data_IF_965382953015
#
_entry.id   IF_965382953015
#
_cell.length_a   1.000
_cell.length_b   1.000
_cell.length_c   1.000
_cell.angle_alpha   90.00
_cell.angle_beta   90.00
_cell.angle_gamma   90.00
#
_symmetry.space_group_name_H-M   'P 1'
#
loop_
_entity.id
_entity.type
_entity.pdbx_description
1 polymer ?
#
# COMPACT_ATOMS: atom_id res chain seq x y z
N UNK A 1 16.73 9.56 -18.16
CA UNK A 1 18.06 8.40 -17.86
C UNK A 1 17.31 7.71 -17.36
N UNK A 2 16.97 6.35 -16.71
CA UNK A 2 16.50 6.10 -15.75
C UNK A 2 17.40 6.25 -14.90
N UNK A 3 17.01 6.77 -13.67
CA UNK A 3 17.71 7.05 -12.36
C UNK A 3 17.95 5.14 -11.43
N UNK A 4 19.11 4.98 -11.98
CA UNK A 4 19.78 3.77 -11.55
C UNK A 4 19.69 3.80 -10.12
N UNK A 5 18.73 3.31 -9.30
CA UNK A 5 19.10 2.89 -7.47
C UNK A 5 20.34 2.02 -7.29
N UNK A 6 21.12 2.21 -7.32
CA UNK A 6 22.12 1.60 -6.27
C UNK A 6 21.86 0.38 -5.87
N UNK A 7 20.51 0.05 -5.78
CA UNK A 7 19.85 -1.08 -4.91
C UNK A 7 20.35 -2.17 -6.18
N UNK A 8 20.94 -3.71 -5.52
CA UNK A 8 20.97 -4.79 -5.93
C UNK A 8 20.33 -5.77 -5.79
N UNK A 9 19.10 -6.01 -6.96
CA UNK A 9 17.68 -6.40 -6.53
C UNK A 9 17.75 -7.95 -6.41
N UNK A 10 19.05 -8.68 -7.30
CA UNK A 10 19.89 -9.70 -7.26
C UNK A 10 19.83 -10.20 -6.25
N UNK A 11 20.02 -9.61 -4.91
CA UNK A 11 20.51 -9.87 -3.54
C UNK A 11 19.03 -10.70 -2.95
N UNK A 12 18.05 -10.44 -3.41
CA UNK A 12 16.84 -11.27 -3.06
C UNK A 12 16.88 -12.05 -4.19
N UNK A 13 17.09 -13.75 -4.01
CA UNK A 13 16.39 -14.67 -4.76
C UNK A 13 15.24 -14.66 -5.36
N UNK A 14 14.48 -14.73 -6.49
CA UNK A 14 13.19 -14.68 -7.08
C UNK A 14 11.94 -15.34 -6.06
N UNK A 15 12.62 -16.73 -6.18
CA UNK A 15 11.54 -17.37 -5.08
C UNK A 15 10.86 -17.21 -3.98
N UNK A 16 11.76 -16.00 -3.15
CA UNK A 16 11.61 -15.13 -2.14
C UNK A 16 11.13 -13.89 -2.30
N UNK A 17 10.74 -13.61 -3.54
CA UNK A 17 10.12 -12.27 -3.90
C UNK A 17 8.69 -12.33 -4.02
N UNK A 18 8.63 -13.67 -4.74
CA UNK A 18 8.00 -14.31 -4.83
C UNK A 18 6.59 -14.75 -3.90
N UNK A 19 7.06 -15.48 -2.94
CA UNK A 19 6.25 -15.52 -1.65
C UNK A 19 6.29 -14.37 -0.89
N UNK A 20 6.89 -13.55 -1.11
CA UNK A 20 6.84 -12.64 -0.41
C UNK A 20 5.30 -11.32 -0.93
N UNK A 21 5.32 -11.52 -2.17
CA UNK A 21 4.58 -11.04 -3.08
C UNK A 21 2.88 -12.00 -2.93
N UNK A 22 2.88 -13.28 -2.79
CA UNK A 22 1.76 -13.88 -2.45
C UNK A 22 1.51 -13.60 -0.85
N UNK A 23 2.40 -13.47 -0.11
CA UNK A 23 2.17 -13.03 1.71
C UNK A 23 1.33 -12.08 1.75
N UNK A 24 2.09 -10.82 0.93
CA UNK A 24 1.21 -9.79 1.19
C UNK A 24 -0.04 -9.51 0.35
N UNK A 25 -0.39 -10.02 -0.87
CA UNK A 25 -1.74 -10.43 -1.39
C UNK A 25 -2.50 -11.01 -0.56
N UNK A 26 -2.24 -12.03 -0.04
CA UNK A 26 -2.95 -12.61 0.74
C UNK A 26 -3.46 -11.62 2.16
N UNK A 27 -2.49 -11.21 3.29
CA UNK A 27 -2.81 -11.00 4.07
C UNK A 27 -2.49 -9.64 4.54
N UNK A 28 -2.06 -8.75 3.46
CA UNK A 28 -2.09 -7.16 3.28
C UNK A 28 -1.52 -6.46 4.58
N UNK A 29 -1.68 -5.86 4.57
CA UNK A 29 -0.57 -4.64 5.33
C UNK A 29 -0.02 -5.19 6.72
N UNK A 30 -0.73 -6.16 6.94
CA UNK A 30 -0.03 -6.61 8.56
C UNK A 30 0.55 -7.76 8.11
N UNK A 31 1.81 -7.65 7.36
CA UNK A 31 2.50 -9.00 6.26
C UNK A 31 4.23 -7.71 6.67
N UNK A 32 4.70 -9.07 6.66
CA UNK A 32 6.09 -8.74 6.65
C UNK A 32 6.85 -8.93 5.21
N UNK A 33 7.80 -8.65 4.17
CA UNK A 33 8.61 -8.97 3.44
C UNK A 33 10.01 -8.29 3.65
N UNK A 34 10.79 -9.19 1.94
CA UNK A 34 12.03 -9.03 2.48
C UNK A 34 12.49 -7.05 1.64
N UNK A 35 13.06 -6.38 2.22
CA UNK A 35 13.10 -5.28 1.94
C UNK A 35 14.26 -4.89 0.57
N UNK A 36 13.94 -4.20 -0.15
CA UNK A 36 15.09 -4.51 -1.59
C UNK A 36 16.15 -3.59 -1.73
N UNK A 37 16.80 -2.84 0.12
CA UNK A 37 18.09 -2.46 0.30
C UNK A 37 19.10 -3.31 1.12
N UNK A 38 18.38 -4.18 1.79
CA UNK A 38 19.55 -5.36 2.57
C UNK A 38 19.16 -6.48 2.26
N UNK A 39 18.06 -6.59 1.81
CA UNK A 39 17.12 -7.94 1.89
C UNK A 39 16.59 -8.63 3.32
N UNK A 40 16.10 -7.60 4.43
CA UNK A 40 16.03 -7.83 5.77
C UNK A 40 14.21 -8.12 5.64
N UNK A 41 13.90 -9.34 6.34
CA UNK A 41 12.34 -9.13 6.35
C UNK A 41 11.76 -7.83 7.76
N UNK A 42 10.82 -7.23 7.02
CA UNK A 42 10.67 -6.04 7.75
C UNK A 42 9.20 -6.13 7.38
N UNK A 43 8.21 -5.33 8.57
CA UNK A 43 6.97 -5.05 8.40
C UNK A 43 6.85 -4.19 7.11
N UNK A 44 5.78 -4.50 6.13
CA UNK A 44 5.41 -3.77 4.99
C UNK A 44 4.91 -2.58 5.00
N UNK A 45 3.81 -2.38 6.37
CA UNK A 45 3.24 -1.25 6.61
C UNK A 45 4.26 0.00 7.33
N UNK A 46 5.44 -0.52 8.04
CA UNK A 46 6.18 0.65 8.85
C UNK A 46 7.05 0.48 7.59
N UNK A 47 7.44 0.09 6.82
CA UNK A 47 8.43 0.07 5.84
C UNK A 47 7.76 1.09 4.39
N UNK A 48 6.26 1.21 4.37
CA UNK A 48 6.17 1.81 3.52
C UNK A 48 6.15 3.48 4.14
N UNK A 49 5.62 3.12 5.41
CA UNK A 49 5.32 4.78 6.11
C UNK A 49 7.06 5.53 6.43
N UNK A 50 8.10 4.55 5.68
CA UNK A 50 9.11 4.80 6.21
C UNK A 50 10.26 4.76 5.09
N UNK A 51 11.32 3.97 5.24
CA UNK A 51 11.96 3.78 3.59
C UNK A 51 11.18 3.52 2.27
N UNK A 52 10.23 2.92 2.34
CA UNK A 52 9.47 3.42 1.03
C UNK A 52 8.48 4.24 0.61
N UNK A 53 8.36 5.13 1.80
CA UNK A 53 7.24 6.74 0.87
C UNK A 53 9.25 7.59 0.79
N UNK A 54 10.03 7.23 1.57
CA UNK A 54 11.29 7.96 0.84
C UNK A 54 12.33 7.65 -0.04
N UNK A 55 11.91 6.65 -0.74
CA UNK A 55 12.57 5.91 -2.16
C UNK A 55 11.78 6.30 -3.34
N UNK A 56 10.09 6.22 -2.35
CA UNK A 56 8.78 6.67 -3.80
C UNK A 56 9.35 8.26 -4.26
N UNK A 57 9.63 8.78 -2.86
CA UNK A 57 9.30 10.61 -3.34
C UNK A 57 11.26 10.75 -3.76
N UNK A 58 12.23 9.97 -4.06
CA UNK A 58 13.41 10.49 -4.50
C UNK A 58 13.17 9.98 -5.92
N UNK A 59 12.83 8.67 -6.02
CA UNK A 59 12.12 8.24 -7.33
C UNK A 59 11.53 9.21 -8.07
N UNK A 60 10.45 9.94 -7.62
CA UNK A 60 9.44 10.66 -8.56
C UNK A 60 10.50 11.81 -8.93
N UNK A 61 11.23 12.57 -8.13
CA UNK A 61 11.83 13.72 -7.63
C UNK A 61 12.79 13.43 -9.23
N UNK A 62 13.43 12.54 -8.97
CA UNK A 62 14.17 12.02 -10.19
C UNK A 62 13.98 11.59 -11.56
N UNK A 63 12.54 11.93 -11.63
CA UNK A 63 12.09 11.67 -13.11
C UNK A 63 11.17 13.37 -13.23
N UNK A 64 11.30 14.12 -12.39
CA UNK A 64 11.17 15.13 -12.52
C UNK A 64 9.62 15.90 -12.54
N UNK A 65 9.30 14.56 -11.21
CA UNK A 65 7.53 14.47 -11.09
C UNK A 65 7.51 15.77 -9.95
N UNK A 66 6.41 16.50 -10.11
CA UNK A 66 6.64 17.34 -8.85
C UNK A 66 5.03 17.58 -8.53
N UNK A 67 4.56 18.07 -7.13
CA UNK A 67 3.03 18.01 -6.56
C UNK A 67 2.95 17.12 -6.13
N UNK A 68 3.71 15.77 -5.88
CA UNK A 68 3.57 14.48 -5.48
C UNK A 68 2.25 14.83 -3.93
N UNK A 69 2.41 15.39 -3.28
CA UNK A 69 2.43 15.40 -1.60
C UNK A 69 1.12 14.71 -1.82
N UNK A 70 0.02 15.63 -2.15
CA UNK A 70 -1.55 15.28 -2.39
C UNK A 70 -1.53 13.91 -2.18
N UNK A 71 -0.63 13.04 -3.40
CA UNK A 71 -1.18 11.52 -3.46
C UNK A 71 -0.54 10.58 -2.16
N UNK A 72 1.14 10.91 -2.27
CA UNK A 72 2.15 10.22 -0.54
C UNK A 72 1.33 10.82 0.04
N UNK A 73 0.29 11.80 0.34
CA UNK A 73 0.12 11.83 2.13
C UNK A 73 -1.18 10.93 2.05
N UNK A 74 -2.21 10.57 0.60
CA UNK A 74 -3.32 9.68 0.71
C UNK A 74 -3.16 8.49 1.16
N UNK A 75 -1.30 7.63 0.62
CA UNK A 75 -0.70 6.38 0.70
C UNK A 75 -0.22 6.45 2.13
N UNK A 76 0.18 7.53 2.93
CA UNK A 76 0.26 7.34 4.31
C UNK A 76 -0.60 7.17 5.10
N UNK A 77 -1.68 7.99 5.06
CA UNK A 77 -3.04 7.61 5.70
C UNK A 77 -3.79 6.25 5.50
N UNK A 78 -3.78 5.93 4.36
CA UNK A 78 -4.38 4.89 3.81
C UNK A 78 -3.38 3.55 4.87
N UNK A 79 -2.30 3.81 4.94
CA UNK A 79 -0.73 3.08 5.11
C UNK A 79 -1.24 2.94 6.97
N UNK A 80 -1.00 4.02 7.26
CA UNK A 80 -1.07 4.12 9.12
C UNK A 80 -2.93 3.85 9.43
N UNK A 81 -3.97 4.17 8.48
CA UNK A 81 -4.71 3.69 9.42
C UNK A 81 -5.32 1.69 8.90
N UNK A 82 -4.35 1.78 8.54
CA UNK A 82 -4.66 0.27 7.98
C UNK A 82 -5.95 -0.12 7.38
N UNK A 83 -6.57 1.46 6.25
CA UNK A 83 -7.73 0.81 6.21
C UNK A 83 -7.41 1.36 4.55
N UNK A 84 -7.62 0.26 3.71
CA UNK A 84 -7.94 -0.20 2.12
C UNK A 84 -9.03 -0.31 1.49
N UNK A 85 -9.13 -0.60 0.35
CA UNK A 85 -10.52 -1.12 -0.29
C UNK A 85 -10.80 -2.57 0.33
N UNK A 86 -9.84 -3.36 0.34
CA UNK A 86 -10.06 -5.34 1.29
C UNK A 86 -10.91 -4.92 2.36
N UNK A 87 -9.47 -4.09 3.20
CA UNK A 87 -9.83 -4.41 3.98
C UNK A 87 -11.25 -3.74 5.01
N UNK A 88 -11.91 -2.65 4.63
CA UNK A 88 -13.03 -2.08 4.13
C UNK A 88 -13.98 -2.59 3.69
N UNK A 89 -14.31 -3.72 2.79
CA UNK A 89 -14.79 -4.41 2.22
C UNK A 89 -15.16 -5.55 3.34
N UNK A 90 -14.28 -6.54 3.56
CA UNK A 90 -14.43 -7.52 4.84
C UNK A 90 -14.96 -6.89 5.90
N UNK A 91 -14.37 -5.52 6.57
CA UNK A 91 -14.99 -5.29 7.92
C UNK A 91 -16.61 -4.68 7.83
N UNK A 92 -16.95 -4.14 6.18
CA UNK A 92 -18.32 -3.81 6.41
C UNK A 92 -18.88 -5.17 5.92
N UNK A 93 -18.39 -6.31 5.33
CA UNK A 93 -19.34 -7.53 5.04
C UNK A 93 -19.57 -7.86 6.35
N UNK A 94 -18.24 -8.07 7.36
CA UNK A 94 -18.69 -8.58 8.63
C UNK A 94 -19.81 -8.25 9.62
N UNK A 95 -19.51 -6.94 9.18
CA UNK A 95 -20.49 -5.97 9.95
C UNK A 95 -22.25 -6.13 9.59
N UNK A 96 -22.71 -6.15 8.78
CA UNK A 96 -23.71 -6.25 7.87
C UNK A 96 -24.05 -7.53 6.80
N UNK A 97 -23.34 -8.61 6.78
CA UNK A 97 -23.47 -9.74 6.08
C UNK A 97 -24.47 -9.58 5.33
N UNK A 98 -24.13 -8.45 3.92
CA UNK A 98 -24.66 -7.97 2.84
C UNK A 98 -23.75 -7.64 1.82
N UNK A 99 -23.95 -8.17 0.74
CA UNK A 99 -23.33 -8.09 -0.52
C UNK A 99 -23.89 -6.51 -1.38
N UNK A 100 -25.46 -6.52 -1.49
CA UNK A 100 -26.06 -5.81 -1.70
C UNK A 100 -25.65 -4.13 -1.33
N UNK A 101 -25.52 -4.68 0.21
CA UNK A 101 -25.57 -3.38 1.27
C UNK A 101 -24.20 -3.04 1.15
N UNK A 102 -23.31 -3.98 0.95
CA UNK A 102 -21.77 -3.28 0.60
C UNK A 102 -21.38 -2.70 -0.88
N UNK A 103 -21.87 -3.13 -1.99
CA UNK A 103 -22.51 -2.34 -2.73
C UNK A 103 -22.40 -0.86 -2.97
N UNK A 104 -23.73 -1.11 -2.62
CA UNK A 104 -24.42 0.26 -2.30
C UNK A 104 -23.54 1.61 -1.54
N UNK A 105 -23.23 1.23 -0.64
CA UNK A 105 -22.36 1.70 0.44
C UNK A 105 -21.17 1.87 -0.26
N UNK A 106 -20.57 1.36 -0.78
CA UNK A 106 -19.49 1.28 -1.67
C UNK A 106 -19.57 2.30 -2.61
N UNK A 107 -20.45 2.33 -3.64
CA UNK A 107 -20.72 3.49 -4.27
C UNK A 107 -20.92 4.47 -4.01
N UNK A 108 -21.90 4.75 -2.97
CA UNK A 108 -21.85 6.29 -2.31
C UNK A 108 -20.82 6.48 -2.09
N UNK A 109 -19.82 6.16 -1.64
CA UNK A 109 -19.08 6.65 -1.22
C UNK A 109 -17.31 6.98 -2.21
N UNK A 110 -17.61 6.03 -3.27
CA UNK A 110 -16.54 6.38 -4.09
C UNK A 110 -17.22 7.38 -5.27
N UNK A 111 -18.57 8.00 -4.95
CA UNK A 111 -19.41 8.97 -5.83
C UNK A 111 -18.82 10.96 -5.20
N UNK A 112 -18.40 10.66 -3.76
CA UNK A 112 -17.83 11.55 -3.26
C UNK A 112 -16.30 11.57 -3.68
N UNK A 113 -15.48 10.52 -4.21
CA UNK A 113 -14.17 11.14 -4.08
C UNK A 113 -13.42 11.34 -3.27
N UNK A 114 -13.60 10.96 -2.00
CA UNK A 114 -12.82 11.00 -0.94
C UNK A 114 -12.48 9.45 -0.48
N UNK A 115 -10.99 9.68 -0.01
CA UNK A 115 -10.12 8.32 -0.24
C UNK A 115 -10.13 7.53 1.26
N UNK A 116 -10.32 6.05 0.78
CA UNK A 116 -11.03 5.02 1.63
C UNK A 116 -10.15 5.07 3.24
N UNK A 117 -9.51 5.80 3.85
CA UNK A 117 -9.11 6.08 4.95
C UNK A 117 -10.11 6.38 5.65
N UNK A 118 -11.22 7.14 4.78
CA UNK A 118 -11.95 8.62 5.91
C UNK A 118 -12.89 8.11 5.28
N UNK A 119 -13.63 6.33 5.29
CA UNK A 119 -14.73 5.99 4.87
C UNK A 119 -15.05 5.94 6.05
N UNK A 120 -16.47 5.66 6.31
CA UNK A 120 -16.99 5.31 8.14
C UNK A 120 -17.47 3.77 7.91
N UNK A 121 -17.42 2.88 8.87
CA UNK A 121 -17.89 1.68 8.86
C UNK A 121 -19.10 1.39 9.49
#
# INVERSE_FOLDING_TARGET
>A
GLVGSNINLTKIPFEMLKDDFYSVAKSGLNTEFHEPINAQKVSLKEWILNDGGRLTKKGLDSFGINNVETYMNIIEQRTSSGQNGASWQLEHFKKYNSIPKLMEDYMKNSEQNIPVHQWSL
#
